data_IF_696172750431
#
_entry.id   IF_696172750431
#
_cell.length_a   1.000
_cell.length_b   1.000
_cell.length_c   1.000
_cell.angle_alpha   90.00
_cell.angle_beta   90.00
_cell.angle_gamma   90.00
#
_symmetry.space_group_name_H-M   'P 1'
#
loop_
_entity.id
_entity.type
_entity.pdbx_description
1 polymer ?
#
# COMPACT_ATOMS: atom_id res chain seq x y z
N UNK A 1 46.64 24.92 -33.47
CA UNK A 1 47.88 25.51 -32.61
C UNK A 1 47.17 25.99 -31.08
N UNK A 2 47.46 24.68 -30.19
CA UNK A 2 48.28 24.43 -29.16
C UNK A 2 47.23 23.54 -28.28
N UNK A 3 47.98 22.52 -28.27
CA UNK A 3 47.11 21.05 -27.59
C UNK A 3 47.74 21.60 -26.09
N UNK A 4 46.81 21.07 -25.06
CA UNK A 4 47.33 20.67 -23.87
C UNK A 4 46.66 20.16 -23.37
N UNK A 5 47.85 19.04 -23.34
CA UNK A 5 47.91 17.52 -22.43
C UNK A 5 47.75 17.90 -21.68
N UNK A 6 46.32 17.33 -20.28
CA UNK A 6 46.61 17.20 -19.04
C UNK A 6 47.26 16.28 -18.45
N UNK A 7 48.41 15.90 -17.92
CA UNK A 7 49.58 14.95 -17.36
C UNK A 7 48.78 14.28 -15.81
N UNK A 8 48.03 13.60 -15.91
CA UNK A 8 47.44 13.26 -14.38
C UNK A 8 48.17 12.05 -13.86
N UNK A 9 49.37 12.44 -13.70
CA UNK A 9 50.43 11.45 -12.73
C UNK A 9 50.94 12.40 -11.85
N UNK A 10 50.41 12.46 -10.63
CA UNK A 10 51.09 11.98 -9.23
C UNK A 10 50.56 13.08 -8.15
N UNK A 11 49.45 11.86 -7.55
CA UNK A 11 49.13 12.21 -5.85
C UNK A 11 48.55 10.55 -5.46
N UNK A 12 49.85 9.60 -5.36
CA UNK A 12 49.48 8.88 -4.73
C UNK A 12 49.62 9.20 -3.17
N UNK A 13 48.95 9.52 -2.27
CA UNK A 13 48.88 9.80 -1.12
C UNK A 13 48.37 8.89 -0.13
N UNK A 14 48.86 8.19 0.84
CA UNK A 14 48.96 6.82 1.39
C UNK A 14 48.09 7.37 2.50
N UNK A 15 46.57 6.51 2.98
CA UNK A 15 45.84 6.89 4.09
C UNK A 15 44.58 6.32 3.84
N UNK A 16 44.25 5.02 3.08
CA UNK A 16 42.84 4.25 3.19
C UNK A 16 43.09 3.23 3.00
N UNK A 17 44.04 2.56 4.18
CA UNK A 17 43.93 0.92 4.68
C UNK A 17 43.75 1.24 5.96
N UNK A 18 42.25 1.27 6.10
CA UNK A 18 41.35 1.62 7.14
C UNK A 18 40.25 1.29 6.99
N UNK A 19 39.86 -0.25 7.32
CA UNK A 19 38.26 -0.98 7.38
C UNK A 19 37.60 -0.93 5.69
N UNK A 20 38.23 -1.90 5.26
CA UNK A 20 37.16 -2.07 3.41
C UNK A 20 36.74 -3.08 3.93
N UNK A 21 36.34 -3.64 5.46
CA UNK A 21 35.58 -4.79 5.50
C UNK A 21 34.43 -4.42 6.22
N UNK A 22 33.56 -2.97 6.16
CA UNK A 22 32.66 -2.87 5.62
C UNK A 22 31.34 -3.15 4.16
N UNK A 23 32.46 -3.81 3.23
CA UNK A 23 31.89 -4.21 2.04
C UNK A 23 32.24 -5.78 2.33
N UNK A 24 32.57 -6.35 2.72
CA UNK A 24 32.56 -7.91 2.77
C UNK A 24 31.61 -8.43 3.51
N UNK A 25 30.71 -7.87 3.74
CA UNK A 25 29.39 -8.98 4.11
C UNK A 25 28.79 -9.09 3.21
N UNK A 26 29.04 -9.77 1.90
CA UNK A 26 28.48 -10.22 0.70
C UNK A 26 27.39 -10.34 0.86
N UNK A 27 26.37 -9.79 -0.03
CA UNK A 27 25.54 -9.75 -0.33
C UNK A 27 25.50 -11.49 -0.57
N UNK A 28 24.25 -11.69 0.02
CA UNK A 28 24.23 -12.65 0.21
C UNK A 28 23.28 -14.16 -1.16
N UNK A 29 24.19 -14.64 -2.21
CA UNK A 29 24.07 -14.50 -3.95
C UNK A 29 22.59 -14.07 -3.92
N UNK A 30 22.04 -12.91 -3.93
CA UNK A 30 20.65 -12.19 -4.35
C UNK A 30 20.77 -12.45 -5.85
N UNK A 31 22.18 -12.23 -6.51
CA UNK A 31 22.82 -11.90 -7.50
C UNK A 31 23.31 -13.11 -8.67
N UNK A 32 23.50 -14.35 -8.29
CA UNK A 32 23.41 -15.36 -8.95
C UNK A 32 22.74 -15.65 -9.90
N UNK A 33 22.87 -15.46 -11.53
CA UNK A 33 22.01 -15.40 -12.66
C UNK A 33 21.43 -17.00 -12.32
N UNK A 34 20.15 -16.99 -11.83
CA UNK A 34 19.04 -18.42 -11.33
C UNK A 34 18.62 -18.68 -12.72
N UNK A 35 19.33 -20.27 -12.55
CA UNK A 35 18.75 -21.48 -13.22
C UNK A 35 17.41 -21.56 -13.52
N UNK A 36 16.37 -21.23 -14.04
CA UNK A 36 14.81 -21.46 -14.28
C UNK A 36 14.69 -22.12 -13.91
N UNK A 37 14.65 -22.75 -12.30
CA UNK A 37 13.76 -23.56 -11.78
C UNK A 37 12.29 -23.66 -11.87
N UNK A 38 11.40 -25.41 -12.16
CA UNK A 38 10.30 -25.00 -12.53
C UNK A 38 9.56 -24.53 -11.04
N UNK A 39 8.54 -23.45 -11.20
CA UNK A 39 7.91 -22.82 -10.10
C UNK A 39 6.63 -23.60 -10.41
N UNK A 40 5.72 -23.41 -8.41
CA UNK A 40 4.44 -24.00 -8.85
C UNK A 40 3.62 -22.92 -9.39
N UNK A 41 2.66 -23.20 -10.05
CA UNK A 41 1.36 -22.40 -10.60
C UNK A 41 1.06 -20.72 -9.81
N UNK A 42 0.89 -21.08 -8.49
CA UNK A 42 0.55 -19.96 -7.34
C UNK A 42 1.50 -19.34 -7.66
N UNK A 43 2.86 -19.47 -7.41
CA UNK A 43 3.75 -18.35 -7.41
C UNK A 43 4.31 -17.90 -9.00
N UNK A 44 4.04 -18.29 -10.13
CA UNK A 44 3.92 -18.20 -11.46
C UNK A 44 2.85 -17.31 -11.72
N UNK A 45 1.85 -17.12 -10.90
CA UNK A 45 0.35 -16.58 -11.33
C UNK A 45 0.58 -15.04 -10.08
N UNK A 46 1.15 -15.25 -9.17
CA UNK A 46 1.54 -14.19 -8.35
C UNK A 46 2.59 -13.37 -8.83
N UNK A 47 3.65 -13.83 -9.63
CA UNK A 47 4.82 -12.85 -10.33
C UNK A 47 3.96 -12.34 -11.45
N UNK A 48 3.08 -13.22 -12.37
CA UNK A 48 2.56 -12.39 -13.43
C UNK A 48 1.89 -11.33 -13.35
N UNK A 49 0.80 -11.43 -11.74
CA UNK A 49 0.28 -10.46 -11.37
C UNK A 49 0.25 -9.01 -10.65
N UNK A 50 1.70 -9.57 -9.78
CA UNK A 50 1.73 -8.58 -8.57
C UNK A 50 3.16 -7.56 -8.53
N UNK A 51 3.70 -8.48 -9.80
CA UNK A 51 5.20 -7.79 -10.08
C UNK A 51 4.92 -6.23 -10.30
N UNK A 52 4.08 -5.34 -11.36
CA UNK A 52 3.86 -4.35 -11.42
C UNK A 52 3.34 -3.47 -9.57
N UNK A 53 2.87 -4.22 -9.13
CA UNK A 53 2.53 -3.35 -7.94
C UNK A 53 3.40 -3.72 -6.97
N UNK A 54 4.97 -4.33 -6.74
CA UNK A 54 5.52 -4.48 -5.89
C UNK A 54 6.70 -3.32 -6.49
N UNK A 55 6.72 -3.56 -7.85
CA UNK A 55 7.69 -2.52 -8.30
C UNK A 55 7.28 -1.21 -8.08
N UNK A 56 6.22 -0.63 -8.74
CA UNK A 56 5.23 0.73 -8.09
C UNK A 56 5.69 1.29 -6.75
N UNK A 57 5.33 0.29 -5.81
CA UNK A 57 5.15 0.37 -4.45
C UNK A 57 6.72 0.69 -3.84
N UNK A 58 7.76 0.47 -4.62
CA UNK A 58 9.36 0.65 -3.85
C UNK A 58 10.29 -0.42 -3.72
N UNK A 59 9.69 -1.16 -4.16
CA UNK A 59 10.84 -2.33 -4.61
C UNK A 59 11.34 -2.56 -5.90
N UNK A 60 12.80 -2.85 -5.82
CA UNK A 60 13.39 -2.82 -6.86
C UNK A 60 13.16 -4.01 -7.91
N UNK A 61 13.54 -4.11 -9.12
CA UNK A 61 13.33 -5.00 -9.87
C UNK A 61 14.21 -5.67 -9.50
N UNK A 62 15.56 -5.60 -9.37
CA UNK A 62 16.27 -6.26 -9.35
C UNK A 62 16.57 -7.46 -8.16
N UNK A 63 15.88 -6.67 -6.94
CA UNK A 63 15.23 -7.40 -5.53
C UNK A 63 14.28 -8.45 -5.76
N UNK A 64 13.01 -7.61 -6.34
CA UNK A 64 11.76 -8.33 -7.08
C UNK A 64 12.50 -9.93 -7.75
N UNK A 65 13.17 -9.84 -8.85
CA UNK A 65 13.74 -10.68 -9.31
C UNK A 65 14.19 -11.56 -8.37
N UNK A 66 15.08 -11.25 -8.25
CA UNK A 66 15.95 -12.05 -7.22
C UNK A 66 15.40 -12.85 -5.99
N UNK A 67 14.25 -12.08 -5.65
CA UNK A 67 13.48 -13.11 -4.34
C UNK A 67 12.70 -14.17 -5.63
N UNK A 68 12.13 -13.78 -6.29
CA UNK A 68 11.13 -14.76 -7.27
C UNK A 68 11.92 -16.03 -7.89
N UNK A 69 13.63 -15.60 -8.13
CA UNK A 69 14.22 -16.72 -8.61
C UNK A 69 14.42 -18.13 -7.31
N UNK A 70 14.26 -17.63 -6.25
CA UNK A 70 14.27 -18.53 -5.18
C UNK A 70 13.20 -19.28 -4.63
N UNK A 71 11.89 -18.45 -5.44
CA UNK A 71 10.80 -19.46 -4.89
C UNK A 71 10.08 -20.38 -6.08
N UNK A 72 10.73 -21.59 -5.38
CA UNK A 72 9.93 -22.88 -6.20
C UNK A 72 8.06 -22.99 -6.19
N UNK A 73 8.42 -23.36 -4.87
CA UNK A 73 6.64 -23.61 -3.96
C UNK A 73 6.36 -22.29 -3.68
N UNK A 74 4.99 -23.01 -3.06
CA UNK A 74 3.92 -21.63 -2.36
C UNK A 74 4.27 -21.51 -0.99
N UNK A 75 4.80 -22.49 -0.19
CA UNK A 75 5.11 -22.35 0.88
C UNK A 75 6.83 -21.88 1.13
N UNK A 76 7.21 -21.81 0.06
CA UNK A 76 8.60 -20.90 0.62
C UNK A 76 8.43 -19.22 0.20
N UNK A 77 7.10 -18.54 -0.46
CA UNK A 77 6.83 -16.80 -0.43
C UNK A 77 7.21 -16.15 1.06
N UNK A 78 6.41 -16.62 2.09
CA UNK A 78 6.88 -15.78 3.68
C UNK A 78 8.37 -15.46 3.37
N UNK A 79 8.63 -16.95 3.82
CA UNK A 79 10.25 -16.99 4.17
C UNK A 79 11.18 -16.67 3.41
N UNK A 80 11.13 -16.20 1.76
CA UNK A 80 12.13 -15.44 0.76
C UNK A 80 11.98 -14.29 0.41
N UNK A 81 11.07 -13.84 0.97
CA UNK A 81 10.67 -12.53 0.94
C UNK A 81 11.18 -11.56 2.56
N UNK A 82 10.85 -12.73 3.27
CA UNK A 82 11.42 -12.46 4.36
C UNK A 82 13.15 -12.39 4.53
N UNK A 83 13.66 -13.25 3.80
CA UNK A 83 15.21 -13.07 3.97
C UNK A 83 15.32 -12.12 3.05
N UNK A 84 14.81 -11.35 1.76
CA UNK A 84 15.26 -10.30 1.26
C UNK A 84 14.98 -8.80 2.76
N UNK A 85 14.05 -9.19 3.31
CA UNK A 85 13.30 -8.22 4.26
C UNK A 85 14.70 -8.05 5.63
N UNK A 86 15.24 -9.24 5.81
CA UNK A 86 16.33 -9.51 6.81
C UNK A 86 17.69 -8.85 6.24
N UNK A 87 17.83 -8.56 5.28
CA UNK A 87 18.92 -8.15 4.07
C UNK A 87 19.09 -6.92 4.49
N UNK A 88 18.06 -6.07 4.01
CA UNK A 88 17.35 -4.80 4.48
C UNK A 88 17.51 -4.20 6.03
N UNK A 89 17.67 -5.21 7.12
CA UNK A 89 17.27 -5.26 8.39
C UNK A 89 18.66 -4.87 8.35
N UNK A 90 19.49 -5.76 8.39
CA UNK A 90 20.96 -5.42 8.55
C UNK A 90 21.45 -4.20 7.86
N UNK A 91 21.60 -4.10 6.56
CA UNK A 91 21.92 -2.74 6.15
C UNK A 91 21.75 -0.97 6.95
N UNK A 92 20.15 -1.41 7.09
CA UNK A 92 20.15 -0.42 8.32
C UNK A 92 20.50 -0.18 9.52
N UNK A 93 20.84 -1.71 10.22
CA UNK A 93 21.50 -1.81 11.31
C UNK A 93 22.53 -1.08 11.36
N UNK A 94 22.98 -1.36 10.57
CA UNK A 94 24.98 -1.07 10.00
C UNK A 94 24.87 0.57 9.85
N UNK A 95 23.96 0.80 9.21
CA UNK A 95 23.54 2.87 8.83
C UNK A 95 23.56 3.31 10.10
N UNK A 96 22.68 2.95 10.94
CA UNK A 96 22.46 3.49 12.43
C UNK A 96 23.94 3.42 12.64
N UNK A 97 23.89 2.49 13.12
CA UNK A 97 25.37 2.46 13.92
C UNK A 97 26.67 3.26 13.06
N UNK A 98 26.84 3.48 11.89
CA UNK A 98 27.39 4.73 11.48
C UNK A 98 27.38 6.07 11.38
N UNK A 99 25.96 6.32 12.12
CA UNK A 99 25.13 7.69 12.28
C UNK A 99 24.32 7.67 10.91
N UNK A 100 24.51 7.22 9.54
CA UNK A 100 24.26 7.48 8.31
C UNK A 100 22.21 7.12 8.53
N UNK A 101 21.47 8.41 9.33
CA UNK A 101 20.20 7.97 9.15
C UNK A 101 19.22 8.15 8.22
N UNK A 102 19.26 8.81 7.41
CA UNK A 102 19.05 8.55 6.25
C UNK A 102 18.95 7.42 5.44
N UNK A 103 20.23 7.18 5.01
CA UNK A 103 20.67 5.79 4.43
C UNK A 103 19.94 4.34 5.46
N UNK A 104 19.66 4.70 6.52
CA UNK A 104 19.09 3.94 7.40
C UNK A 104 17.37 3.53 7.63
N UNK A 105 17.30 5.18 7.81
CA UNK A 105 16.07 5.05 7.42
C UNK A 105 15.15 4.17 5.98
N UNK A 106 15.68 4.82 5.05
CA UNK A 106 15.81 4.11 3.25
C UNK A 106 15.62 2.76 3.87
N UNK A 107 16.61 2.00 4.14
CA UNK A 107 16.91 0.35 4.46
C UNK A 107 15.75 0.13 5.05
N UNK A 108 15.53 0.08 6.51
CA UNK A 108 13.90 0.28 7.24
C UNK A 108 12.88 0.03 6.47
N UNK A 109 12.37 1.01 5.69
CA UNK A 109 11.36 0.99 5.09
C UNK A 109 11.50 0.15 3.79
N UNK A 110 12.49 -0.15 2.98
CA UNK A 110 12.79 -1.55 2.24
C UNK A 110 12.62 -2.84 3.10
N UNK A 111 13.07 -3.04 4.20
CA UNK A 111 12.74 -3.89 4.78
C UNK A 111 11.42 -4.08 5.09
N UNK A 112 10.56 -3.44 5.66
CA UNK A 112 9.01 -3.16 5.72
C UNK A 112 8.19 -3.91 4.76
N UNK A 113 8.79 -3.34 3.50
CA UNK A 113 7.87 -3.68 2.39
C UNK A 113 8.23 -5.48 1.95
N UNK A 114 9.32 -5.40 1.81
CA UNK A 114 9.80 -7.20 1.54
C UNK A 114 9.19 -7.78 2.85
N UNK A 115 9.14 -7.53 4.14
CA UNK A 115 7.77 -8.54 5.00
C UNK A 115 6.38 -8.32 4.89
N UNK A 116 6.07 -6.98 4.34
CA UNK A 116 4.47 -6.93 3.76
C UNK A 116 4.94 -8.29 2.83
N UNK A 117 5.30 -7.85 1.92
CA UNK A 117 5.06 -8.89 0.64
C UNK A 117 5.10 -10.42 1.03
N UNK A 118 5.92 -10.24 2.04
CA UNK A 118 6.12 -11.93 2.60
C UNK A 118 4.72 -12.55 2.86
N UNK A 119 4.04 -11.85 3.75
CA UNK A 119 2.89 -11.89 4.29
C UNK A 119 1.54 -11.74 3.38
N UNK A 120 1.97 -10.75 2.15
CA UNK A 120 0.68 -10.33 1.48
C UNK A 120 0.73 -11.96 0.36
N UNK A 121 -1.29 -11.92 0.40
CA UNK A 121 -1.80 -13.63 0.22
C UNK A 121 -1.63 -14.47 0.51
N UNK A 122 -0.54 -14.66 1.39
CA UNK A 122 0.17 -15.71 2.21
C UNK A 122 -0.59 -15.71 3.66
N UNK A 123 -1.94 -17.26 3.64
CA UNK A 123 -2.63 -17.26 4.42
C UNK A 123 -2.50 -18.71 4.80
N UNK A 124 -1.46 -19.68 4.37
CA UNK A 124 -1.38 -21.05 4.47
C UNK A 124 -0.60 -21.33 5.81
N UNK A 125 0.00 -20.69 6.76
CA UNK A 125 0.74 -20.31 7.54
C UNK A 125 0.34 -19.14 8.42
N UNK A 126 -0.39 -18.62 9.07
CA UNK A 126 -0.88 -17.73 9.97
C UNK A 126 0.06 -17.05 11.08
N UNK A 127 0.63 -18.24 11.50
CA UNK A 127 2.54 -17.46 12.59
C UNK A 127 3.30 -16.88 11.65
N UNK A 128 3.52 -17.79 10.73
CA UNK A 128 4.74 -17.08 9.78
C UNK A 128 4.25 -15.73 8.95
N UNK A 129 2.94 -15.41 8.70
CA UNK A 129 2.66 -14.61 8.59
C UNK A 129 2.28 -13.31 9.24
N UNK A 130 1.77 -13.65 10.54
CA UNK A 130 2.06 -12.87 11.41
C UNK A 130 3.23 -12.29 12.01
N UNK A 131 3.93 -13.05 12.18
CA UNK A 131 5.45 -12.68 12.70
C UNK A 131 5.84 -11.61 11.06
N UNK A 132 5.88 -11.92 9.78
CA UNK A 132 6.24 -11.30 8.44
C UNK A 132 4.93 -9.67 9.06
N UNK A 133 4.14 -9.77 9.41
CA UNK A 133 3.59 -8.48 9.27
C UNK A 133 3.91 -7.85 10.15
N UNK A 134 4.75 -8.25 11.90
CA UNK A 134 5.23 -7.51 13.00
C UNK A 134 6.68 -7.37 12.29
N UNK A 135 7.20 -7.85 12.02
CA UNK A 135 8.38 -7.45 11.59
C UNK A 135 8.50 -5.99 10.46
N UNK A 136 6.92 -5.69 9.52
CA UNK A 136 6.61 -4.76 8.37
C UNK A 136 6.22 -3.80 9.41
N UNK A 137 5.27 -3.53 10.42
CA UNK A 137 4.94 -3.02 11.50
C UNK A 137 6.47 -2.16 12.03
N UNK A 138 7.20 -3.39 12.75
CA UNK A 138 8.49 -2.70 13.54
C UNK A 138 9.30 -1.85 12.59
N UNK A 139 10.03 -2.61 11.34
CA UNK A 139 10.59 -1.76 10.52
C UNK A 139 10.20 -0.79 9.91
N UNK A 140 8.64 -0.58 9.32
CA UNK A 140 8.11 0.47 8.85
C UNK A 140 8.64 2.24 9.92
N UNK A 141 8.05 1.42 11.35
CA UNK A 141 8.16 2.55 12.55
C UNK A 141 9.50 3.26 12.85
N UNK A 142 10.99 2.53 12.70
CA UNK A 142 11.95 2.82 12.16
C UNK A 142 12.68 3.74 11.13
N UNK A 143 12.15 3.38 10.39
CA UNK A 143 11.94 4.10 9.08
C UNK A 143 11.14 5.48 9.17
N UNK A 144 9.99 5.18 9.62
CA UNK A 144 8.97 6.41 9.42
C UNK A 144 9.49 7.97 10.07
N UNK A 145 10.34 8.51 10.72
CA UNK A 145 10.89 9.98 10.70
C UNK A 145 11.46 10.15 10.25
N UNK A 146 12.02 9.58 8.71
CA UNK A 146 13.26 10.24 7.80
C UNK A 146 12.67 10.30 6.43
N UNK A 147 10.92 9.78 6.50
CA UNK A 147 10.26 10.10 5.80
C UNK A 147 10.09 11.73 5.22
N UNK A 148 9.92 12.57 4.20
CA UNK A 148 9.67 13.56 4.12
C UNK A 148 7.95 14.19 3.12
N UNK A 149 7.79 14.34 4.18
CA UNK A 149 7.69 14.74 5.82
C UNK A 149 7.58 13.42 6.45
N UNK A 150 7.62 13.02 8.00
CA UNK A 150 7.82 12.30 8.28
C UNK A 150 6.42 11.50 8.19
N UNK A 151 5.95 10.43 9.23
CA UNK A 151 4.70 9.64 9.15
C UNK A 151 4.95 9.69 10.72
N UNK A 152 3.77 10.13 11.39
CA UNK A 152 3.46 10.55 12.43
C UNK A 152 3.03 8.90 13.22
N UNK A 153 3.35 8.00 13.92
CA UNK A 153 2.15 6.95 14.40
C UNK A 153 1.06 7.40 14.87
N UNK A 154 0.02 7.02 14.75
CA UNK A 154 -1.40 7.67 15.38
C UNK A 154 -2.63 6.67 16.09
N UNK A 155 -3.13 6.31 16.64
CA UNK A 155 -3.95 5.49 17.21
C UNK A 155 -5.45 6.41 17.12
N UNK A 156 -6.60 6.00 16.33
CA UNK A 156 -7.79 6.18 16.04
C UNK A 156 -8.83 5.72 17.29
N UNK A 157 -9.33 6.19 17.51
CA UNK A 157 -10.57 5.45 18.64
C UNK A 157 -11.85 4.72 17.89
N UNK A 158 -11.74 3.35 17.61
CA UNK A 158 -12.63 3.20 17.49
C UNK A 158 -13.49 1.85 18.06
N UNK A 159 -14.98 2.15 18.56
CA UNK A 159 -15.52 1.38 19.55
C UNK A 159 -14.70 1.34 20.97
N UNK A 160 -14.66 -0.48 20.90
CA UNK A 160 -13.85 -0.53 22.18
C UNK A 160 -12.25 -0.60 22.34
N UNK A 161 -11.72 -0.41 21.16
CA UNK A 161 -10.25 -0.44 20.58
C UNK A 161 -9.85 0.72 19.97
N UNK A 162 -8.58 0.27 19.11
CA UNK A 162 -7.86 1.46 18.55
C UNK A 162 -7.55 1.29 17.03
N UNK A 163 -7.47 1.89 15.96
CA UNK A 163 -7.09 1.57 14.97
C UNK A 163 -5.70 2.22 14.95
N UNK A 164 -5.06 1.53 14.10
CA UNK A 164 -3.60 2.08 14.05
C UNK A 164 -3.47 3.05 12.67
N UNK A 165 -3.16 4.33 12.31
CA UNK A 165 -2.57 4.49 11.48
C UNK A 165 -1.30 5.53 11.23
N UNK A 166 -0.68 5.98 10.09
CA UNK A 166 0.25 6.98 10.12
C UNK A 166 0.07 8.18 9.20
N UNK A 167 -0.39 9.52 10.52
CA UNK A 167 -0.33 10.62 9.31
C UNK A 167 0.86 11.54 8.99
N UNK A 168 0.71 11.83 7.73
CA UNK A 168 1.83 12.64 7.36
C UNK A 168 1.35 14.11 7.02
N UNK A 169 1.85 15.21 7.29
CA UNK A 169 1.44 16.60 6.79
C UNK A 169 2.28 16.53 6.29
N UNK A 170 2.11 18.42 5.25
CA UNK A 170 3.20 18.71 4.18
C UNK A 170 3.84 19.39 5.31
N UNK A 171 4.72 20.03 4.33
CA UNK A 171 5.89 21.02 5.48
C UNK A 171 4.85 22.09 5.35
N UNK A 172 5.57 22.92 5.72
CA UNK A 172 4.63 24.44 6.34
C UNK A 172 3.95 25.49 5.28
N UNK A 173 3.04 25.86 5.55
CA UNK A 173 2.08 26.63 4.62
C UNK A 173 1.18 27.92 5.73
N UNK A 174 0.97 28.21 4.97
CA UNK A 174 0.19 29.67 5.61
C UNK A 174 -1.24 29.01 5.99
N UNK A 175 -1.61 28.38 5.28
CA UNK A 175 -3.11 27.31 5.45
C UNK A 175 -3.00 26.28 5.97
N UNK A 176 -3.72 25.69 6.79
CA UNK A 176 -3.97 24.32 7.40
C UNK A 176 -4.33 23.49 5.78
N UNK A 177 -3.29 22.42 5.68
CA UNK A 177 -3.54 21.78 4.48
C UNK A 177 -4.96 20.45 4.64
N UNK A 178 -6.12 20.49 3.32
CA UNK A 178 -6.92 19.14 3.78
C UNK A 178 -5.94 18.21 3.83
N UNK A 179 -6.25 17.64 4.24
CA UNK A 179 -6.63 15.67 4.49
C UNK A 179 -7.45 14.72 3.94
N UNK A 180 -6.58 13.34 3.58
CA UNK A 180 -6.90 12.78 2.84
C UNK A 180 -7.01 11.38 3.94
N UNK A 181 -7.94 10.50 3.80
CA UNK A 181 -8.11 9.52 4.94
C UNK A 181 -7.96 8.42 3.61
N UNK A 182 -7.21 7.33 3.86
CA UNK A 182 -6.13 6.35 2.85
C UNK A 182 -6.75 5.17 3.11
N UNK A 183 -7.49 4.54 2.42
CA UNK A 183 -7.71 3.05 2.69
C UNK A 183 -6.92 2.19 1.85
N UNK A 184 -6.49 1.13 2.33
CA UNK A 184 -5.88 0.17 2.10
C UNK A 184 -6.85 -0.76 1.31
N UNK A 185 -6.58 -1.91 0.41
CA UNK A 185 -7.35 -2.86 0.06
C UNK A 185 -6.75 -3.90 0.22
N UNK A 186 -8.02 -5.48 -0.18
CA UNK A 186 -8.19 -6.70 1.23
C UNK A 186 -6.79 -7.26 1.62
N UNK A 187 -5.83 -6.94 1.02
CA UNK A 187 -4.17 -7.49 1.05
C UNK A 187 -3.18 -6.66 1.26
N UNK A 188 -3.48 -5.43 1.07
CA UNK A 188 -2.62 -4.07 1.95
C UNK A 188 -2.34 -3.78 3.31
N UNK A 189 -1.65 -2.60 3.68
CA UNK A 189 -1.29 -2.50 4.86
C UNK A 189 -1.17 -0.93 4.52
N UNK A 190 -1.14 0.34 5.90
CA UNK A 190 -1.23 1.40 5.99
C UNK A 190 0.35 1.51 5.40
N UNK A 191 1.37 0.96 5.69
CA UNK A 191 3.01 0.72 5.25
C UNK A 191 3.09 0.52 3.80
N UNK A 192 2.42 0.09 3.15
CA UNK A 192 2.09 -0.01 1.62
C UNK A 192 1.68 1.28 1.05
N UNK A 193 0.82 2.49 1.53
CA UNK A 193 0.06 3.52 0.58
C UNK A 193 0.57 4.41 0.89
N UNK A 194 2.19 4.79 1.34
CA UNK A 194 3.07 5.78 1.30
C UNK A 194 4.14 5.75 0.10
N UNK A 195 3.68 5.08 -0.99
CA UNK A 195 4.35 5.49 -1.85
C UNK A 195 3.21 6.23 -3.26
N UNK A 196 1.87 6.17 -2.55
CA UNK A 196 0.89 6.52 -3.49
C UNK A 196 0.94 8.21 -2.35
N UNK A 197 1.10 8.03 -1.28
CA UNK A 197 0.72 8.99 -0.27
C UNK A 197 1.47 10.64 -0.52
N UNK A 198 2.90 10.27 -0.87
CA UNK A 198 3.69 11.14 -1.69
C UNK A 198 3.09 11.88 -2.73
N UNK A 199 2.47 11.26 -3.61
CA UNK A 199 1.64 12.06 -5.01
C UNK A 199 0.87 12.89 -3.99
N UNK A 200 0.13 12.88 -2.89
CA UNK A 200 -0.59 13.68 -2.47
C UNK A 200 0.05 14.77 -1.53
N UNK A 201 1.09 14.44 -0.97
CA UNK A 201 1.77 15.39 -0.09
C UNK A 201 2.75 16.02 -0.42
N UNK A 202 2.73 15.96 -2.20
CA UNK A 202 3.20 16.79 -2.98
C UNK A 202 2.96 18.19 -3.81
N UNK A 203 1.33 17.91 -3.80
CA UNK A 203 0.01 18.64 -3.75
C UNK A 203 -0.09 19.33 -2.34
N UNK A 204 0.44 19.43 -1.46
CA UNK A 204 -0.30 19.98 -0.09
C UNK A 204 -1.59 19.47 0.33
N UNK A 205 -1.95 17.96 -0.04
CA UNK A 205 -2.74 17.24 0.86
C UNK A 205 -1.77 16.67 2.17
N UNK A 206 -2.40 16.76 3.66
CA UNK A 206 -2.34 15.55 4.57
C UNK A 206 -2.43 14.37 4.21
N UNK A 207 -2.15 13.50 4.43
CA UNK A 207 -2.93 12.12 4.27
C UNK A 207 -2.56 10.96 5.64
N UNK A 208 -3.65 10.25 5.97
CA UNK A 208 -4.30 9.48 7.22
C UNK A 208 -4.41 8.14 6.95
N UNK A 209 -3.32 7.50 6.45
CA UNK A 209 -3.29 6.08 6.06
C UNK A 209 -3.35 4.90 7.10
N UNK A 210 -4.18 4.30 7.22
CA UNK A 210 -5.40 3.82 8.36
C UNK A 210 -5.27 2.08 8.16
N UNK A 211 -4.53 1.28 9.25
CA UNK A 211 -5.26 -0.23 8.56
C UNK A 211 -6.79 -0.13 9.61
N UNK A 212 -7.95 -0.43 9.07
CA UNK A 212 -9.33 -0.55 9.46
C UNK A 212 -9.90 -2.32 9.68
N UNK A 213 -10.98 -2.54 10.07
CA UNK A 213 -11.38 -3.88 10.64
C UNK A 213 -11.10 -4.89 9.02
N UNK A 214 -10.37 -5.77 9.55
CA UNK A 214 -9.75 -6.68 8.55
C UNK A 214 -8.87 -6.66 8.08
N UNK A 215 -8.20 -5.32 8.13
CA UNK A 215 -6.39 -4.50 7.54
C UNK A 215 -5.50 -4.83 8.63
N UNK A 216 -4.37 -5.12 8.33
CA UNK A 216 -3.03 -4.69 9.06
C UNK A 216 -3.06 -5.15 10.17
N UNK A 217 -2.69 -3.86 10.90
CA UNK A 217 -2.64 -4.25 12.61
C UNK A 217 -4.06 -4.80 12.71
N UNK A 218 -5.33 -4.43 12.31
CA UNK A 218 -6.70 -4.56 13.15
C UNK A 218 -6.77 -6.10 12.83
N UNK A 219 -6.91 -6.93 11.28
CA UNK A 219 -6.98 -8.25 11.28
C UNK A 219 -6.85 -9.06 12.09
N UNK A 220 -6.29 -9.14 12.88
CA UNK A 220 -6.29 -10.10 13.83
C UNK A 220 -7.29 -10.08 15.15
N UNK A 221 -7.83 -9.32 14.99
CA UNK A 221 -8.88 -9.23 16.32
C UNK A 221 -10.51 -8.55 15.42
N UNK A 222 -10.28 -8.23 14.80
CA UNK A 222 -11.39 -7.29 13.51
C UNK A 222 -11.63 -7.42 12.61
N UNK A 223 -13.13 -8.34 11.95
CA UNK A 223 -13.28 -9.07 10.70
C UNK A 223 -13.40 -7.66 10.03
N UNK A 224 -13.54 -7.74 8.92
CA UNK A 224 -13.94 -7.03 8.08
C UNK A 224 -15.18 -6.77 7.69
N UNK A 225 -15.17 -5.12 8.15
CA UNK A 225 -16.48 -4.25 8.48
C UNK A 225 -17.22 -4.19 6.59
N UNK A 226 -18.31 -4.14 6.40
CA UNK A 226 -19.24 -4.31 5.42
C UNK A 226 -19.65 -2.51 5.33
N UNK A 227 -19.80 -1.70 6.63
CA UNK A 227 -20.51 -0.69 6.95
C UNK A 227 -19.10 0.51 7.07
N UNK A 228 -18.23 0.52 6.38
CA UNK A 228 -17.04 1.11 6.39
C UNK A 228 -17.05 2.30 6.87
N UNK A 229 -17.84 3.14 6.37
CA UNK A 229 -18.63 4.63 7.08
C UNK A 229 -17.86 5.02 8.48
N UNK A 230 -18.00 3.80 9.68
CA UNK A 230 -18.20 3.94 10.17
C UNK A 230 -16.63 4.19 11.38
N UNK A 231 -15.56 3.96 10.06
CA UNK A 231 -14.07 3.38 9.99
C UNK A 231 -13.52 5.36 9.95
N UNK A 232 -14.41 5.53 8.86
CA UNK A 232 -14.32 7.23 7.91
C UNK A 232 -15.07 8.28 9.55
N UNK A 233 -15.71 7.57 9.91
CA UNK A 233 -16.47 8.81 10.87
C UNK A 233 -15.51 9.04 12.17
N UNK A 234 -14.86 7.75 12.81
CA UNK A 234 -13.86 7.77 13.70
C UNK A 234 -12.81 8.32 13.52
N UNK A 235 -12.44 7.94 12.07
CA UNK A 235 -11.09 9.12 11.65
C UNK A 235 -11.52 10.51 11.42
N UNK A 236 -12.65 11.00 10.93
CA UNK A 236 -12.96 12.64 10.83
C UNK A 236 -12.99 13.00 12.47
N UNK A 237 -13.52 12.19 13.13
CA UNK A 237 -14.04 12.52 14.51
C UNK A 237 -12.06 12.70 15.43
N UNK A 238 -11.47 11.86 14.74
CA UNK A 238 -9.91 12.08 15.57
C UNK A 238 -9.40 13.36 14.98
N UNK A 239 -9.65 13.51 13.65
CA UNK A 239 -9.55 14.69 12.51
C UNK A 239 -9.38 16.02 13.42
N UNK A 240 -11.02 16.36 13.76
CA UNK A 240 -11.47 17.15 14.19
C UNK A 240 -10.73 17.65 15.41
N UNK A 241 -9.75 17.11 16.05
CA UNK A 241 -9.11 17.56 17.36
C UNK A 241 -7.31 17.68 16.88
N UNK A 242 -7.53 17.85 16.10
CA UNK A 242 -6.00 18.32 15.57
C UNK A 242 -6.23 19.59 15.15
N UNK A 243 -4.99 20.08 15.42
CA UNK A 243 -4.81 21.84 14.90
C UNK A 243 -4.01 22.06 13.89
N UNK A 244 -3.71 21.31 13.43
CA UNK A 244 -1.99 20.99 12.39
C UNK A 244 -3.07 20.69 10.72
N UNK A 245 -4.25 20.31 10.55
CA UNK A 245 -5.11 19.89 9.64
C UNK A 245 -6.14 21.09 9.71
N UNK A 246 -6.74 20.83 8.33
CA UNK A 246 -8.18 21.00 8.37
C UNK A 246 -9.26 20.27 7.98
N UNK A 247 -9.82 20.41 9.19
CA UNK A 247 -11.16 19.34 9.29
C UNK A 247 -12.27 19.69 8.43
N UNK A 248 -12.31 20.84 8.13
CA UNK A 248 -13.41 21.21 7.30
C UNK A 248 -13.15 20.52 5.81
N UNK A 249 -11.81 20.28 5.23
CA UNK A 249 -11.61 19.52 3.74
C UNK A 249 -10.84 18.11 4.12
N UNK A 250 -11.99 17.29 4.49
CA UNK A 250 -11.69 15.82 4.65
C UNK A 250 -12.23 15.15 3.11
N UNK A 251 -10.70 14.62 2.63
CA UNK A 251 -10.70 13.77 1.18
C UNK A 251 -11.04 12.29 1.46
N UNK A 252 -11.25 11.40 0.99
CA UNK A 252 -11.32 9.87 0.49
C UNK A 252 -10.71 9.06 -0.49
N UNK A 253 -9.47 8.26 -0.04
CA UNK A 253 -8.74 7.73 -1.19
C UNK A 253 -8.84 5.92 -0.57
N UNK A 254 -9.10 5.63 -1.54
CA UNK A 254 -9.12 3.95 -1.68
C UNK A 254 -8.41 2.60 -2.76
N UNK A 255 -8.08 1.76 -2.62
CA UNK A 255 -7.79 1.19 -4.14
C UNK A 255 -8.54 -0.24 -3.26
N UNK A 256 -8.59 -0.65 -4.74
CA UNK A 256 -9.50 -1.92 -4.22
C UNK A 256 -10.28 -2.46 -3.24
N UNK A 257 -10.57 -3.28 -2.62
CA UNK A 257 -11.68 -3.05 -1.17
C UNK A 257 -11.66 -1.84 -0.48
N UNK A 258 -10.10 -1.31 -0.44
CA UNK A 258 -10.46 0.38 -0.05
C UNK A 258 -11.12 1.49 -1.16
N UNK A 259 -11.46 1.14 -1.87
CA UNK A 259 -11.95 1.71 -3.04
C UNK A 259 -13.63 1.39 -2.75
N UNK A 260 -13.97 0.59 -2.81
CA UNK A 260 -15.38 -0.05 -2.39
C UNK A 260 -15.70 0.84 -0.36
N UNK A 261 -14.90 1.22 0.43
CA UNK A 261 -15.19 1.79 1.58
C UNK A 261 -15.22 3.46 1.55
N UNK A 262 -14.15 3.72 0.30
CA UNK A 262 -13.82 5.33 0.10
C UNK A 262 -15.33 5.74 -0.62
N UNK A 263 -16.19 4.92 -1.18
CA UNK A 263 -17.24 5.31 -1.88
C UNK A 263 -18.31 5.14 -1.06
N UNK A 264 -18.53 3.90 0.35
CA UNK A 264 -19.18 4.04 1.33
C UNK A 264 -18.89 5.27 2.11
N UNK A 265 -17.61 5.53 2.25
CA UNK A 265 -17.34 6.79 3.24
C UNK A 265 -17.96 7.97 2.81
N UNK A 266 -18.26 8.40 0.98
CA UNK A 266 -18.45 9.39 0.65
C UNK A 266 -20.39 9.22 0.68
N UNK A 267 -20.54 8.49 0.80
CA UNK A 267 -21.64 8.37 1.05
C UNK A 267 -22.57 8.17 2.16
N UNK A 268 -22.04 8.36 2.97
CA UNK A 268 -22.61 8.16 4.64
C UNK A 268 -21.84 9.10 5.65
N UNK A 269 -20.54 9.52 5.25
CA UNK A 269 -20.12 10.41 6.21
C UNK A 269 -20.29 11.71 5.56
N UNK A 270 -20.76 12.53 6.39
CA UNK A 270 -21.24 14.09 5.40
C UNK A 270 -19.63 15.30 5.25
N UNK A 271 -18.84 14.40 6.38
CA UNK A 271 -17.58 15.54 6.18
C UNK A 271 -16.13 14.99 5.24
N UNK A 272 -16.83 13.92 4.15
CA UNK A 272 -16.20 13.75 3.21
C UNK A 272 -16.44 14.41 2.11
N UNK A 273 -15.56 15.56 1.74
CA UNK A 273 -15.61 16.52 0.64
C UNK A 273 -15.77 15.90 -0.56
N UNK A 274 -14.63 14.83 -0.99
CA UNK A 274 -14.26 14.69 -2.34
C UNK A 274 -13.94 13.00 -2.39
N UNK A 275 -13.52 12.19 -2.82
CA UNK A 275 -13.26 10.65 -2.92
C UNK A 275 -12.77 10.02 -4.19
N UNK A 276 -11.65 9.21 -3.94
CA UNK A 276 -11.09 8.31 -4.96
C UNK A 276 -11.72 6.93 -4.30
N UNK A 277 -12.21 6.40 -5.59
CA UNK A 277 -12.42 4.96 -5.68
C UNK A 277 -11.96 4.11 -6.86
N UNK A 278 -10.72 3.44 -6.51
CA UNK A 278 -9.42 3.48 -7.26
C UNK A 278 -9.68 1.52 -7.22
N UNK A 279 -10.19 1.19 -8.52
CA UNK A 279 -10.66 -0.29 -8.98
C UNK A 279 -11.32 -0.82 -7.48
N UNK A 280 -12.66 -0.30 -7.00
CA UNK A 280 -13.28 -0.56 -6.43
C UNK A 280 -14.44 -1.37 -6.46
N UNK A 281 -14.82 -2.85 -5.82
CA UNK A 281 -15.99 -2.95 -6.42
C UNK A 281 -17.45 -2.93 -5.79
N UNK A 282 -18.48 -2.82 -7.08
CA UNK A 282 -19.69 -2.79 -6.46
C UNK A 282 -20.61 -3.46 -5.65
N UNK A 283 -20.25 -4.91 -6.17
CA UNK A 283 -20.85 -5.77 -5.41
C UNK A 283 -19.94 -6.84 -5.95
N UNK A 284 -18.92 -7.35 -5.24
CA UNK A 284 -17.70 -8.28 -5.48
C UNK A 284 -18.30 -9.73 -4.86
N UNK A 285 -19.27 -9.86 -4.95
CA UNK A 285 -19.99 -11.19 -4.28
C UNK A 285 -20.16 -12.02 -5.86
N UNK A 286 -20.43 -11.08 -6.83
CA UNK A 286 -20.90 -10.97 -8.04
C UNK A 286 -19.65 -12.04 -9.01
N UNK A 287 -18.42 -11.88 -8.49
CA UNK A 287 -17.28 -12.41 -8.93
C UNK A 287 -16.79 -13.54 -8.12
N UNK A 288 -17.14 -14.14 -7.19
CA UNK A 288 -16.59 -15.11 -6.20
C UNK A 288 -16.10 -16.12 -7.28
N UNK A 289 -16.57 -17.00 -7.96
CA UNK A 289 -16.07 -17.73 -9.13
C UNK A 289 -15.17 -17.34 -9.50
N UNK A 290 -14.70 -16.96 -10.10
CA UNK A 290 -13.51 -15.86 -10.79
C UNK A 290 -12.51 -15.32 -10.10
N UNK A 291 -12.50 -15.19 -8.59
CA UNK A 291 -11.38 -14.92 -8.13
C UNK A 291 -10.29 -15.96 -7.94
N UNK A 292 -8.68 -15.63 -7.93
CA UNK A 292 -8.06 -16.60 -7.79
C UNK A 292 -7.98 -17.19 -5.87
N UNK A 293 -8.10 -17.85 -5.87
CA UNK A 293 -8.11 -19.37 -4.88
C UNK A 293 -7.17 -18.31 -3.57
N UNK A 294 -6.20 -17.97 -3.44
CA UNK A 294 -5.45 -17.41 -2.70
C UNK A 294 -6.40 -15.88 -2.35
N UNK A 295 -6.96 -15.08 -3.47
CA UNK A 295 -7.67 -13.95 -2.53
C UNK A 295 -9.12 -14.56 -1.63
N UNK A 296 -9.71 -15.42 -2.64
CA UNK A 296 -10.62 -16.24 -1.12
C UNK A 296 -10.44 -16.24 -0.27
N UNK A 297 -9.39 -17.01 -0.20
CA UNK A 297 -8.40 -17.65 1.14
C UNK A 297 -8.24 -16.29 1.72
N UNK A 298 -7.88 -15.19 1.39
CA UNK A 298 -7.23 -14.20 2.60
C UNK A 298 -8.73 -13.69 2.87
N UNK A 299 -9.75 -13.27 1.75
CA UNK A 299 -10.94 -13.63 1.91
C UNK A 299 -11.57 -13.30 2.76
N UNK A 300 -11.77 -15.17 2.75
CA UNK A 300 -12.46 -16.09 4.20
C UNK A 300 -11.84 -15.82 5.78
N UNK A 301 -10.57 -15.70 5.74
CA UNK A 301 -9.43 -15.41 6.61
C UNK A 301 -10.02 -14.27 7.49
N UNK A 302 -9.99 -12.90 6.58
CA UNK A 302 -10.19 -11.84 7.12
C UNK A 302 -11.52 -11.25 7.16
N UNK A 303 -12.57 -11.91 7.01
CA UNK A 303 -13.71 -11.95 6.92
C UNK A 303 -14.53 -12.70 8.16
N UNK A 304 -13.87 -13.61 8.77
CA UNK A 304 -13.49 -13.91 10.12
C UNK A 304 -14.85 -15.57 9.56
N UNK A 305 -14.71 -15.98 8.24
CA UNK A 305 -16.20 -17.16 7.91
C UNK A 305 -14.92 -18.39 8.03
N UNK A 306 -15.53 -18.98 9.03
CA UNK A 306 -14.87 -20.68 9.12
C UNK A 306 -15.01 -21.55 7.66
N UNK A 307 -15.61 -21.50 6.47
CA UNK A 307 -16.02 -22.20 5.25
C UNK A 307 -16.01 -20.99 4.23
N UNK A 308 -15.85 -21.52 3.14
CA UNK A 308 -15.76 -20.71 1.25
C UNK A 308 -17.42 -20.16 1.00
N UNK A 309 -18.45 -21.16 2.33
CA UNK A 309 -19.52 -20.32 1.73
C UNK A 309 -20.35 -19.56 2.81
N UNK A 310 -19.49 -19.64 3.66
CA UNK A 310 -19.65 -18.43 4.87
C UNK A 310 -19.27 -17.09 4.03
N UNK A 311 -17.78 -17.71 3.71
CA UNK A 311 -16.77 -16.26 3.54
C UNK A 311 -18.18 -15.32 1.88
N UNK A 312 -18.44 -16.46 1.35
CA UNK A 312 -19.36 -15.86 -0.27
C UNK A 312 -20.55 -15.02 0.46
N UNK A 313 -21.25 -15.62 1.48
CA UNK A 313 -22.55 -14.87 2.21
C UNK A 313 -22.18 -13.77 2.87
N UNK A 314 -20.97 -13.78 3.67
CA UNK A 314 -20.12 -11.92 4.40
C UNK A 314 -19.67 -11.30 2.81
N UNK A 315 -19.43 -11.85 1.82
CA UNK A 315 -18.95 -10.70 0.64
C UNK A 315 -20.08 -10.43 -0.38
N UNK A 316 -21.60 -10.76 0.23
CA UNK A 316 -22.37 -10.40 -0.14
C UNK A 316 -23.09 -8.80 0.47
N UNK A 317 -22.94 -8.89 1.66
CA UNK A 317 -22.46 -7.54 2.39
C UNK A 317 -21.91 -6.65 1.98
N UNK A 318 -20.82 -6.52 0.92
CA UNK A 318 -19.81 -5.24 0.87
C UNK A 318 -20.88 -5.03 -0.85
N UNK A 319 -21.79 -4.78 -0.47
CA UNK A 319 -22.29 -3.34 -1.65
C UNK A 319 -22.82 -2.25 -1.59
N UNK A 320 -22.86 -1.24 -3.17
CA UNK A 320 -22.88 -0.42 -2.87
C UNK A 320 -24.16 0.02 -3.64
N UNK A 321 -25.12 -0.81 -3.40
CA UNK A 321 -26.61 -0.65 -3.71
C UNK A 321 -27.27 0.38 -3.02
N UNK A 322 -27.07 0.32 -1.95
CA UNK A 322 -27.49 1.45 -1.18
C UNK A 322 -27.15 2.43 -0.72
N UNK A 323 -25.70 2.67 -1.32
CA UNK A 323 -24.37 4.11 -1.11
C UNK A 323 -24.83 4.93 -2.49
N UNK A 324 -25.17 3.90 -3.55
CA UNK A 324 -24.57 4.92 -4.58
C UNK A 324 -25.05 6.30 -5.22
N UNK A 325 -26.43 5.94 -5.22
CA UNK A 325 -27.15 6.67 -5.16
C UNK A 325 -27.29 8.00 -3.73
N UNK A 326 -26.51 7.72 -2.77
CA UNK A 326 -26.36 8.79 -1.87
C UNK A 326 -25.13 9.77 -2.28
N UNK A 327 -24.21 9.42 -2.99
CA UNK A 327 -22.94 10.02 -3.59
C UNK A 327 -23.08 11.23 -4.13
N UNK A 328 -23.54 12.18 -3.42
CA UNK A 328 -23.70 13.36 -3.79
C UNK A 328 -22.54 14.73 -4.23
N UNK A 329 -21.19 14.22 -3.35
CA UNK A 329 -20.29 14.93 -3.22
C UNK A 329 -18.83 14.52 -4.66
N UNK A 330 -18.34 15.31 -5.19
CA UNK A 330 -17.41 14.47 -6.15
C UNK A 330 -17.29 13.51 -5.70
N UNK A 331 -16.77 12.63 -6.60
CA UNK A 331 -16.44 11.12 -7.01
C UNK A 331 -15.60 10.88 -7.52
N UNK A 332 -14.18 10.93 -7.94
CA UNK A 332 -13.56 9.85 -8.94
C UNK A 332 -13.62 8.30 -9.28
N UNK A 333 -14.16 7.71 -9.83
CA UNK A 333 -13.81 6.39 -10.22
C UNK A 333 -12.75 5.98 -10.97
N UNK A 334 -12.15 5.21 -10.56
CA UNK A 334 -11.02 4.71 -11.86
C UNK A 334 -10.74 3.08 -11.87
N UNK A 335 -10.53 2.74 -13.28
CA UNK A 335 -10.39 1.18 -13.04
C UNK A 335 -9.71 1.37 -14.26
N UNK A 336 -8.88 -0.66 -14.22
CA UNK A 336 -8.11 -0.62 -15.39
C UNK A 336 -9.23 -1.86 -16.39
N UNK A 337 -9.07 -1.81 -17.52
CA UNK A 337 -9.37 -2.78 -18.32
C UNK A 337 -9.16 -3.90 -18.33
N UNK A 338 -7.68 -4.12 -17.86
CA UNK A 338 -7.05 -5.77 -17.49
C UNK A 338 -7.32 -6.28 -16.04
N UNK A 339 -7.97 -5.43 -15.46
CA UNK A 339 -7.92 -5.91 -14.31
C UNK A 339 -8.59 -7.22 -14.12
N UNK A 340 -8.50 -8.61 -13.75
CA UNK A 340 -8.99 -9.44 -13.40
C UNK A 340 -9.73 -9.56 -11.80
N UNK A 341 -9.46 -8.90 -10.68
CA UNK A 341 -9.63 -8.71 -9.45
C UNK A 341 -11.24 -8.02 -9.50
N UNK A 342 -11.37 -7.19 -9.73
CA UNK A 342 -12.47 -6.14 -10.34
C UNK A 342 -12.57 -5.59 -11.57
N UNK A 343 -13.72 -6.34 -12.58
CA UNK A 343 -13.36 -5.87 -13.87
C UNK A 343 -14.38 -4.42 -13.48
N UNK A 344 -14.12 -3.83 -14.82
CA UNK A 344 -14.59 -2.54 -14.93
C UNK A 344 -16.01 -2.25 -14.71
N UNK A 345 -16.83 -2.80 -15.05
CA UNK A 345 -18.49 -2.68 -14.74
C UNK A 345 -18.56 -2.50 -13.49
N UNK A 346 -17.69 -2.97 -12.52
CA UNK A 346 -17.72 -2.62 -10.80
C UNK A 346 -18.17 -0.49 -11.12
N UNK A 347 -17.02 -0.32 -11.79
CA UNK A 347 -17.02 1.22 -12.04
C UNK A 347 -17.54 2.05 -12.70
N UNK A 348 -17.89 1.18 -13.82
CA UNK A 348 -19.21 1.55 -14.67
C UNK A 348 -20.50 1.93 -14.12
N UNK A 349 -20.70 0.97 -13.17
CA UNK A 349 -22.04 0.96 -12.29
C UNK A 349 -21.74 1.98 -11.54
N UNK A 350 -20.89 2.12 -10.72
CA UNK A 350 -20.71 3.39 -9.81
C UNK A 350 -20.94 4.38 -10.25
N UNK A 351 -20.13 4.75 -11.03
CA UNK A 351 -19.96 6.04 -12.40
C UNK A 351 -21.52 6.45 -12.28
N UNK A 352 -22.22 5.34 -13.06
CA UNK A 352 -23.63 6.01 -13.40
C UNK A 352 -24.94 5.95 -12.43
N UNK A 353 -25.03 5.03 -11.38
CA UNK A 353 -25.33 5.49 -10.19
C UNK A 353 -25.46 6.14 -9.44
N UNK A 354 -23.78 6.75 -8.95
CA UNK A 354 -23.41 8.09 -8.10
C UNK A 354 -23.74 9.29 -8.71
N UNK A 355 -24.17 10.13 -8.44
CA UNK A 355 -25.12 11.69 -9.05
C UNK A 355 -23.61 12.10 -9.27
N UNK A 356 -22.31 12.13 -8.23
CA UNK A 356 -20.94 12.89 -8.19
C UNK A 356 -20.21 12.36 -8.90
N UNK A 357 -20.32 11.24 -9.47
CA UNK A 357 -19.10 10.45 -10.33
C UNK A 357 -18.52 11.03 -11.33
N UNK A 358 -17.33 10.99 -11.59
CA UNK A 358 -16.41 11.13 -12.69
C UNK A 358 -15.55 9.56 -12.96
N UNK A 359 -16.00 9.49 -14.27
CA UNK A 359 -15.42 7.89 -14.64
C UNK A 359 -14.14 7.64 -15.32
N UNK A 360 -13.19 7.64 -14.81
CA UNK A 360 -11.79 7.17 -15.35
C UNK A 360 -11.52 6.11 -15.90
N UNK A 361 -11.74 5.45 -17.05
CA UNK A 361 -10.93 3.94 -17.54
C UNK A 361 -9.88 3.92 -18.40
N UNK A 362 -8.81 3.16 -17.58
CA UNK A 362 -7.72 3.23 -18.52
C UNK A 362 -8.12 1.35 -19.49
N UNK A 363 -7.78 1.30 -20.70
CA UNK A 363 -8.35 0.18 -21.10
C UNK A 363 -6.70 -1.04 -20.96
N UNK A 364 -5.62 0.12 -21.01
CA UNK A 364 -4.59 -1.22 -20.41
C UNK A 364 -3.83 -1.47 -19.18
N UNK A 365 -5.04 -0.78 -18.57
CA UNK A 365 -4.52 -0.57 -16.96
C UNK A 365 -4.86 -1.80 -16.18
N UNK A 366 -4.02 -2.53 -15.37
CA UNK A 366 -4.17 -3.55 -14.54
C UNK A 366 -4.84 -3.36 -13.07
N UNK A 367 -4.97 -3.98 -11.96
CA UNK A 367 -5.86 -4.15 -10.48
C UNK A 367 -4.91 -2.91 -9.96
N UNK A 368 -5.47 -1.81 -9.90
CA UNK A 368 -4.86 -0.37 -9.27
C UNK A 368 -4.12 0.15 -9.88
N UNK A 369 -4.35 0.13 -11.00
CA UNK A 369 -3.68 0.79 -12.48
C UNK A 369 -2.11 0.92 -12.31
N UNK A 370 -1.56 -0.36 -11.10
CA UNK A 370 0.24 -0.29 -10.98
C UNK A 370 1.20 -0.34 -11.90
N UNK A 371 0.56 -0.94 -13.17
CA UNK A 371 1.39 -1.04 -14.18
C UNK A 371 1.60 0.55 -15.08
N UNK A 372 0.57 1.67 -14.79
CA UNK A 372 0.40 2.82 -15.21
C UNK A 372 0.60 4.03 -13.96
N UNK A 373 1.03 3.72 -12.79
CA UNK A 373 0.95 3.99 -11.38
C UNK A 373 1.69 5.60 -11.28
N UNK A 374 2.65 6.10 -11.99
CA UNK A 374 2.80 7.51 -12.63
C UNK A 374 1.77 8.32 -12.72
N UNK A 375 1.23 7.64 -13.69
CA UNK A 375 -0.01 8.65 -14.75
C UNK A 375 -1.03 9.00 -13.80
N UNK A 376 -1.59 7.75 -13.33
CA UNK A 376 -2.94 7.35 -12.22
C UNK A 376 -2.39 8.33 -11.08
N UNK A 377 -1.54 7.61 -10.36
CA UNK A 377 -0.92 8.48 -9.06
C UNK A 377 -0.92 9.95 -9.61
N UNK A 378 -0.65 10.54 -10.39
CA UNK A 378 -0.69 12.15 -10.32
C UNK A 378 -1.86 12.61 -10.39
N UNK A 379 -2.67 11.96 -11.89
CA UNK A 379 -3.84 12.77 -11.95
C UNK A 379 -4.72 12.42 -10.97
N UNK A 380 -5.06 11.49 -10.05
CA UNK A 380 -6.03 10.96 -8.70
C UNK A 380 -5.63 12.33 -7.80
N UNK A 381 -4.12 12.43 -7.48
CA UNK A 381 -3.69 13.55 -6.41
C UNK A 381 -4.24 14.96 -6.82
N UNK A 382 -3.74 14.84 -8.26
CA UNK A 382 -4.42 16.12 -8.40
C UNK A 382 -5.77 16.57 -8.76
N UNK A 383 -6.48 15.76 -8.88
CA UNK A 383 -8.14 15.40 -8.98
C UNK A 383 -8.36 15.80 -7.21
N UNK A 384 -7.93 15.15 -6.56
CA UNK A 384 -8.15 15.50 -4.87
C UNK A 384 -7.54 16.90 -4.04
N UNK A 385 -6.82 17.19 -5.08
CA UNK A 385 -6.60 18.80 -4.67
C UNK A 385 -6.94 19.85 -5.47
N UNK A 386 -7.73 19.87 -6.59
CA UNK A 386 -8.70 20.61 -6.95
C UNK A 386 -9.83 20.44 -6.22
N UNK A 387 -10.42 19.17 -5.61
CA UNK A 387 -11.55 19.44 -5.00
C UNK A 387 -11.88 19.34 -3.67
N UNK A 388 -10.88 19.60 -2.62
CA UNK A 388 -10.19 19.76 -1.46
C UNK A 388 -9.86 20.99 -0.75
#
# INVERSE_FOLDING_TARGET
MLTAECDLTRARDKSLDGDNDLLADRRPALYTEPQPKAQDERVVAANAHWAARFIANGTSYSDFQATMARITVWDEWCREWGRTGQYYERLAETADQAGHQVTAGEAWRRAALCWHWGKFVFVDDLDQQRAAHDRTVACFRRGAATLSPPAEPVRVPYDNTTLAAYLRIPGPSDTKPPVVIMMPGLDSVKEELQATAQYMLDRGLAIIAIDGPGQGEAEYELPIEPAYERVATAVANYLEGRDDIDPARIGGFGVSLGGYYAARAAAYEPRIRAAVSLAGPYQWSLDWDSLPPQTRATFQRRSGAATEAQARDKLSALTLADAAARITRPLLVAAGGRDRLVPTYHAERLAREAPGAELMLDPDGSHGLTNHAFEYRSKMADWLAAHL
#
